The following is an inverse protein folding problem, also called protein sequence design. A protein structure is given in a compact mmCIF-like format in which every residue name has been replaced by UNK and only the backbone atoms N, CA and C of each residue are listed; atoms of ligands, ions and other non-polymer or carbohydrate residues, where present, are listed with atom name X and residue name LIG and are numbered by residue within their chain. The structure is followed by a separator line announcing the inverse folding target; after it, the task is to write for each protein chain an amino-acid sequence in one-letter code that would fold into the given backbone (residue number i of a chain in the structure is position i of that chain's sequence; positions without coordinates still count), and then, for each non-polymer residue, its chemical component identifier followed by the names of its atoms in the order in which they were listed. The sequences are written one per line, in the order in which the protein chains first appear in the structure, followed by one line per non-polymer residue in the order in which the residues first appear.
data_IF_101981437669
#
_entry.id   IF_101981437669
#
_cell.length_a   1.000
_cell.length_b   1.000
_cell.length_c   1.000
_cell.angle_alpha   90.00
_cell.angle_beta   90.00
_cell.angle_gamma   90.00
#
_symmetry.space_group_name_H-M   'P 1'
#
loop_
_entity.id
_entity.type
_entity.pdbx_description
1 polymer ?
#
# COMPACT_ATOMS: atom_id res chain seq x y z
N UNK A 1 -37.23 -5.43 -4.18
CA UNK A 1 -36.11 -6.41 -5.00
C UNK A 1 -34.52 -6.32 -4.48
N UNK A 2 -34.21 -7.41 -4.00
CA UNK A 2 -33.00 -8.12 -3.37
C UNK A 2 -31.66 -8.22 -4.33
N UNK A 3 -30.58 -7.05 -4.60
CA UNK A 3 -30.00 -7.29 -5.49
C UNK A 3 -29.19 -8.19 -4.75
N UNK A 4 -28.89 -9.40 -5.60
CA UNK A 4 -27.98 -10.18 -5.21
C UNK A 4 -26.62 -10.24 -5.53
N UNK A 5 -25.35 -9.64 -5.31
CA UNK A 5 -23.91 -9.52 -5.45
C UNK A 5 -23.11 -10.62 -4.29
N UNK A 6 -22.22 -10.82 -5.30
CA UNK A 6 -20.65 -11.44 -4.20
C UNK A 6 -19.31 -10.78 -4.36
N UNK A 7 -19.05 -10.96 -3.14
CA UNK A 7 -17.37 -10.21 -3.20
C UNK A 7 -16.25 -11.21 -2.49
N UNK A 8 -15.57 -11.23 -3.22
CA UNK A 8 -14.52 -11.50 -2.71
C UNK A 8 -12.86 -10.62 -2.44
N UNK A 9 -12.31 -10.97 -1.86
CA UNK A 9 -11.01 -9.50 -1.65
C UNK A 9 -10.14 -10.69 -0.71
N UNK A 10 -8.66 -10.29 -0.88
CA UNK A 10 -7.36 -10.91 -0.48
C UNK A 10 -6.04 -10.29 -0.86
N UNK A 11 -5.19 -10.65 0.31
CA UNK A 11 -3.87 -10.15 0.00
C UNK A 11 -3.34 -10.83 0.43
N UNK A 12 -1.85 -11.14 0.40
CA UNK A 12 -0.51 -11.71 0.67
C UNK A 12 0.35 -10.84 0.95
N UNK A 13 1.09 -10.99 1.80
CA UNK A 13 2.78 -10.27 1.70
C UNK A 13 3.81 -11.44 2.27
N UNK A 14 5.06 -10.54 1.64
CA UNK A 14 6.27 -11.31 2.35
C UNK A 14 7.52 -10.60 2.69
N UNK A 15 8.23 -10.98 3.39
CA UNK A 15 9.31 -9.91 3.34
C UNK A 15 10.63 -11.12 4.18
N UNK A 16 11.39 -9.95 2.99
CA UNK A 16 13.02 -10.50 2.99
C UNK A 16 13.89 -9.62 3.87
N UNK A 17 14.70 -9.93 4.86
CA UNK A 17 15.69 -9.02 5.56
C UNK A 17 17.02 -9.98 5.28
N UNK A 18 17.70 -8.98 4.78
CA UNK A 18 19.51 -9.53 4.37
C UNK A 18 20.13 -9.23 5.99
N UNK A 19 20.75 -10.53 6.14
CA UNK A 19 21.53 -10.66 7.63
C UNK A 19 22.62 -9.55 7.77
N UNK A 20 22.40 -8.51 7.25
CA UNK A 20 23.82 -7.46 7.45
C UNK A 20 23.55 -6.57 8.68
N UNK A 21 24.38 -5.19 9.55
CA UNK A 21 24.10 -4.75 10.47
C UNK A 21 22.57 -3.56 10.01
N UNK A 22 22.71 -3.28 8.60
CA UNK A 22 21.87 -2.02 8.88
C UNK A 22 20.10 -3.17 8.14
N UNK A 23 20.10 -4.42 8.44
CA UNK A 23 19.40 -5.08 8.04
C UNK A 23 18.30 -4.67 7.28
N UNK A 24 18.53 -4.24 5.84
CA UNK A 24 17.80 -4.34 4.41
C UNK A 24 16.84 -5.30 4.54
N UNK A 25 15.35 -5.11 4.31
CA UNK A 25 14.10 -5.38 4.17
C UNK A 25 13.18 -5.31 2.93
N UNK A 26 13.11 -6.19 2.09
CA UNK A 26 12.47 -5.92 1.24
C UNK A 26 10.72 -6.70 1.65
N UNK A 27 9.95 -5.60 1.37
CA UNK A 27 8.65 -5.77 2.30
C UNK A 27 7.60 -6.18 0.86
N UNK A 28 7.03 -7.07 0.16
CA UNK A 28 6.05 -7.38 -1.12
C UNK A 28 4.99 -7.67 -0.02
N UNK A 29 4.15 -6.93 -1.25
CA UNK A 29 2.83 -7.19 -0.75
C UNK A 29 1.83 -7.55 -1.99
N UNK A 30 1.08 -8.26 -2.33
CA UNK A 30 -0.02 -8.48 -3.56
C UNK A 30 -1.62 -8.56 -3.31
N UNK A 31 -2.53 -7.73 -3.71
CA UNK A 31 -3.77 -8.24 -3.66
C UNK A 31 -4.60 -7.66 -4.28
N UNK A 32 -6.16 -8.12 -4.14
CA UNK A 32 -7.42 -7.85 -5.30
C UNK A 32 -8.30 -7.86 -4.17
N UNK A 33 -9.64 -7.58 -5.21
CA UNK A 33 -10.98 -7.53 -4.93
C UNK A 33 -11.73 -8.43 -6.53
N UNK A 34 -12.63 -8.94 -6.12
CA UNK A 34 -13.74 -8.92 -7.10
C UNK A 34 -15.00 -8.72 -6.95
N UNK A 35 -15.83 -8.20 -7.66
CA UNK A 35 -17.19 -8.22 -7.11
C UNK A 35 -18.14 -8.78 -8.53
N UNK A 36 -18.87 -9.58 -7.72
CA UNK A 36 -19.81 -10.01 -9.32
C UNK A 36 -21.67 -9.99 -8.81
N UNK A 37 -22.21 -9.87 -9.84
CA UNK A 37 -23.76 -9.71 -9.61
C UNK A 37 -24.00 -7.80 -9.83
N UNK A 38 -25.54 -7.87 -9.28
CA UNK A 38 -26.34 -6.29 -9.74
C UNK A 38 -26.05 -5.74 -8.33
N UNK A 39 -24.85 -5.14 -7.78
CA UNK A 39 -24.00 -4.29 -6.91
C UNK A 39 -23.99 -3.22 -6.71
N UNK A 40 -24.34 -2.03 -5.73
CA UNK A 40 -24.66 -1.18 -5.76
C UNK A 40 -22.70 -0.29 -6.05
N UNK A 41 -22.91 0.91 -6.51
CA UNK A 41 -21.64 1.58 -6.98
C UNK A 41 -20.77 1.72 -5.90
N UNK A 42 -21.26 1.83 -4.46
CA UNK A 42 -19.93 1.91 -3.44
C UNK A 42 -19.69 0.05 -2.73
N UNK A 43 -20.13 -0.76 -3.66
CA UNK A 43 -19.32 -2.32 -3.55
C UNK A 43 -18.94 -2.36 -4.10
N UNK A 44 -18.54 -1.49 -5.45
CA UNK A 44 -17.34 -2.08 -6.40
C UNK A 44 -16.00 -2.40 -5.97
N UNK A 45 -15.20 -2.90 -6.57
CA UNK A 45 -13.91 -3.07 -6.33
C UNK A 45 -12.66 -1.72 -7.09
N UNK A 46 -12.69 -1.66 -5.38
CA UNK A 46 -12.07 0.28 -5.24
C UNK A 46 -9.81 0.12 -5.16
N UNK A 47 -9.19 0.60 -5.69
CA UNK A 47 -8.07 1.05 -5.10
C UNK A 47 -8.17 2.62 -5.08
N UNK A 48 -6.53 2.64 -4.49
CA UNK A 48 -6.73 4.46 -3.95
C UNK A 48 -6.44 4.89 -3.05
N UNK A 49 -5.57 5.66 -2.44
CA UNK A 49 -5.26 5.67 -1.05
C UNK A 49 -4.46 5.27 -0.68
N UNK A 50 -4.66 5.05 0.99
CA UNK A 50 -3.34 4.89 1.64
C UNK A 50 -2.98 3.15 1.85
N UNK A 51 -3.90 2.82 1.81
CA UNK A 51 -4.34 1.36 1.87
C UNK A 51 -3.94 -0.04 0.69
N UNK A 52 -3.89 0.73 -0.58
CA UNK A 52 -3.78 0.17 -1.93
C UNK A 52 -2.70 0.78 -2.92
N UNK A 53 -3.29 1.77 -3.16
CA UNK A 53 -1.96 2.65 -4.12
C UNK A 53 -1.82 3.76 -3.68
N UNK A 54 -1.15 4.63 -3.12
CA UNK A 54 -0.36 5.67 -2.14
C UNK A 54 0.00 6.68 -3.36
N UNK A 55 -0.32 7.93 -3.41
CA UNK A 55 -0.13 8.75 -4.39
C UNK A 55 -1.54 9.41 -5.21
N UNK A 56 -2.62 8.44 -4.48
CA UNK A 56 -3.75 9.02 -5.13
C UNK A 56 -4.84 8.81 -4.27
N UNK A 57 -5.71 9.83 -4.51
CA UNK A 57 -7.08 9.48 -3.60
C UNK A 57 -7.26 8.25 -3.34
N UNK A 58 -8.33 8.46 -2.07
CA UNK A 58 -9.17 7.30 -1.41
C UNK A 58 -10.16 6.98 -2.56
N UNK A 59 -10.11 5.36 -2.84
CA UNK A 59 -11.34 4.97 -3.71
C UNK A 59 -11.85 5.95 -5.06
N UNK A 60 -10.07 5.68 -5.62
CA UNK A 60 -10.13 6.55 -6.73
C UNK A 60 -10.20 6.06 -8.07
N UNK A 61 -10.12 5.04 -7.96
CA UNK A 61 -10.53 4.12 -9.22
C UNK A 61 -11.13 2.71 -8.97
N UNK A 62 -12.34 2.68 -9.16
CA UNK A 62 -13.40 1.70 -9.20
C UNK A 62 -14.14 0.81 -10.01
N UNK A 63 -14.06 -0.78 -10.26
CA UNK A 63 -14.20 -1.42 -11.10
C UNK A 63 -15.33 -2.97 -10.66
N UNK A 64 -15.11 -3.70 -11.35
CA UNK A 64 -16.00 -4.96 -11.15
C UNK A 64 -14.76 -5.52 -10.63
N UNK A 65 -13.31 -5.48 -10.89
CA UNK A 65 -12.25 -6.16 -9.93
C UNK A 65 -11.20 -5.18 -9.93
N UNK A 66 -10.46 -5.78 -8.83
CA UNK A 66 -8.95 -4.88 -8.73
C UNK A 66 -8.26 -5.62 -8.22
N UNK A 67 -7.09 -4.95 -9.20
CA UNK A 67 -5.61 -5.60 -8.34
C UNK A 67 -4.37 -4.72 -8.05
N UNK A 68 -3.65 -4.91 -6.64
CA UNK A 68 -2.66 -3.93 -6.86
C UNK A 68 -1.81 -4.78 -6.04
N UNK A 69 -0.27 -3.98 -6.01
CA UNK A 69 1.11 -4.78 -5.82
C UNK A 69 1.86 -3.40 -4.85
N UNK A 70 2.44 -3.90 -4.05
CA UNK A 70 3.47 -3.04 -3.02
C UNK A 70 4.90 -3.36 -2.39
N UNK A 71 5.82 -2.64 -2.90
CA UNK A 71 6.94 -2.68 -2.71
C UNK A 71 7.54 -1.87 -1.58
N UNK A 72 8.35 -2.49 -0.53
CA UNK A 72 9.15 -1.03 0.09
C UNK A 72 10.13 -1.95 0.50
N UNK A 73 11.39 -1.38 0.26
CA UNK A 73 12.87 -1.46 0.42
C UNK A 73 13.32 -0.45 1.89
N UNK A 74 13.39 -1.12 3.21
CA UNK A 74 13.32 -0.45 4.01
C UNK A 74 14.71 -0.68 4.92
N UNK A 75 15.58 0.27 5.15
CA UNK A 75 16.81 0.09 5.79
C UNK A 75 16.88 0.70 7.14
N UNK A 76 17.63 -0.11 7.99
CA UNK A 76 18.20 0.34 9.29
C UNK A 76 19.04 1.73 9.37
N UNK A 77 19.38 2.78 9.71
CA UNK A 77 20.73 3.53 9.61
C UNK A 77 20.69 3.75 10.77
N UNK A 78 20.46 3.80 11.84
CA UNK A 78 21.20 4.16 13.02
C UNK A 78 20.26 3.48 14.33
N UNK A 79 21.13 3.21 15.24
CA UNK A 79 20.18 3.18 16.84
C UNK A 79 20.74 4.05 17.44
N UNK A 80 19.43 4.58 18.08
CA UNK A 80 19.01 5.83 19.00
C UNK A 80 19.11 4.99 20.42
N UNK A 81 20.25 5.73 21.42
CA UNK A 81 20.18 5.27 22.82
C UNK A 81 19.80 6.42 23.70
N UNK A 82 18.94 7.58 23.35
CA UNK A 82 18.97 8.56 24.28
C UNK A 82 18.32 8.42 25.45
N UNK A 83 16.76 8.00 25.15
CA UNK A 83 16.00 7.46 26.43
C UNK A 83 15.02 6.38 26.18
N UNK A 84 15.09 6.04 25.60
CA UNK A 84 14.58 4.58 25.26
C UNK A 84 15.60 4.01 24.00
N UNK A 85 15.82 2.50 23.91
CA UNK A 85 16.26 2.06 22.90
C UNK A 85 15.59 1.66 22.07
N UNK A 86 16.03 2.72 20.38
CA UNK A 86 15.44 2.26 19.12
C UNK A 86 16.53 2.88 18.22
N UNK A 87 15.16 2.76 17.02
CA UNK A 87 16.05 2.20 15.62
C UNK A 87 15.59 3.62 14.51
N UNK A 88 16.34 4.21 13.78
CA UNK A 88 16.22 4.94 13.27
C UNK A 88 16.54 4.55 11.58
N UNK A 89 15.50 4.75 10.82
CA UNK A 89 15.98 4.00 9.39
C UNK A 89 15.14 4.82 7.91
N UNK A 90 15.16 4.60 7.10
CA UNK A 90 14.58 4.68 5.56
C UNK A 90 14.01 4.02 5.10
N UNK A 91 13.06 4.33 4.26
CA UNK A 91 12.49 3.53 3.12
C UNK A 91 12.07 3.89 1.91
N UNK A 92 12.41 3.31 1.02
CA UNK A 92 11.64 3.45 -0.53
C UNK A 92 10.77 2.69 -0.58
N UNK A 93 9.45 3.35 -1.65
CA UNK A 93 8.12 2.79 -1.43
C UNK A 93 7.80 2.90 -3.01
N UNK A 94 7.28 1.56 -3.81
CA UNK A 94 6.55 1.67 -4.88
C UNK A 94 5.47 0.41 -4.77
N UNK A 95 4.05 1.55 -5.31
CA UNK A 95 2.71 1.29 -5.31
C UNK A 95 2.56 0.75 -6.96
N UNK A 96 1.44 -0.03 -7.45
CA UNK A 96 1.01 -0.25 -8.63
C UNK A 96 -0.21 -0.58 -9.02
N UNK A 97 -1.29 -0.41 -9.27
CA UNK A 97 -2.77 -0.64 -9.70
C UNK A 97 -3.22 -1.10 -10.55
N UNK A 98 -4.49 -1.52 -10.71
CA UNK A 98 -5.26 -1.38 -12.03
C UNK A 98 -6.67 -1.98 -11.65
N UNK A 99 -7.85 -1.59 -12.08
CA UNK A 99 -9.34 -1.85 -12.06
C UNK A 99 -9.24 -2.40 -13.40
N UNK A 100 -10.39 -3.48 -13.37
CA UNK A 100 -11.37 -4.10 -14.71
C UNK A 100 -12.34 -3.85 -14.67
N UNK A 101 -12.83 -3.75 -15.67
CA UNK A 101 -14.27 -3.15 -15.73
C UNK A 101 -14.46 -4.33 -17.30
N UNK A 102 -16.16 -4.36 -16.83
CA UNK A 102 -16.63 -5.37 -17.88
C UNK A 102 -16.91 -5.08 -19.24
N UNK A 103 -16.58 -3.84 -19.36
CA UNK A 103 -17.42 -2.98 -20.34
C UNK A 103 -17.25 -1.91 -21.02
N UNK A 104 -16.06 -1.47 -20.60
CA UNK A 104 -15.42 -0.13 -20.92
C UNK A 104 -14.74 -0.15 -21.79
N UNK A 105 -14.67 0.42 -23.17
CA UNK A 105 -14.18 0.50 -24.03
C UNK A 105 -12.93 1.22 -24.33
N UNK A 106 -12.97 2.28 -23.42
CA UNK A 106 -12.31 3.83 -22.96
C UNK A 106 -11.05 3.50 -22.68
N UNK A 107 -10.51 2.05 -22.20
CA UNK A 107 -9.05 2.52 -21.87
C UNK A 107 -8.50 2.76 -20.46
N UNK A 108 -9.59 3.17 -19.84
CA UNK A 108 -9.63 3.15 -17.77
C UNK A 108 -8.73 2.42 -17.53
N UNK A 109 -9.21 1.18 -18.07
CA UNK A 109 -8.40 -0.08 -17.23
C UNK A 109 -6.96 -0.16 -17.62
N UNK A 110 -6.37 0.71 -17.15
CA UNK A 110 -4.36 1.19 -16.94
C UNK A 110 -4.22 0.88 -15.85
N UNK A 111 -2.79 0.57 -15.99
CA UNK A 111 -1.94 0.48 -14.50
C UNK A 111 -1.66 1.88 -13.99
N UNK A 112 -1.95 2.15 -12.75
CA UNK A 112 -1.72 3.47 -12.05
C UNK A 112 -0.65 2.84 -11.01
N UNK A 113 0.60 3.62 -10.87
CA UNK A 113 1.31 3.76 -10.42
C UNK A 113 2.08 5.28 -9.27
N UNK A 114 2.36 4.29 -8.11
CA UNK A 114 2.71 5.80 -7.18
C UNK A 114 4.05 5.39 -6.21
N UNK A 115 5.21 6.61 -6.58
CA UNK A 115 6.38 5.87 -5.86
C UNK A 115 6.89 7.26 -4.67
N UNK A 116 7.61 6.67 -4.05
CA UNK A 116 8.13 7.59 -2.84
C UNK A 116 9.18 7.05 -1.67
N UNK A 117 9.07 7.10 -0.45
CA UNK A 117 9.97 6.77 -0.24
C UNK A 117 9.41 7.67 1.70
N UNK A 118 10.10 7.25 2.43
CA UNK A 118 9.82 7.87 3.88
C UNK A 118 11.27 7.64 4.93
N UNK A 119 10.95 8.06 6.21
CA UNK A 119 11.37 7.48 7.52
C UNK A 119 10.43 6.65 8.36
N UNK A 120 11.22 6.45 9.13
CA UNK A 120 10.80 5.28 10.00
C UNK A 120 11.67 5.33 11.45
N UNK A 121 10.71 4.93 12.65
CA UNK A 121 11.53 4.72 14.02
C UNK A 121 10.50 4.13 14.84
N UNK A 122 11.80 2.69 15.19
CA UNK A 122 10.97 2.28 16.11
C UNK A 122 11.68 2.20 17.55
N UNK A 123 10.64 1.97 18.68
CA UNK A 123 11.22 1.98 19.64
C UNK A 123 10.66 0.83 20.62
N UNK A 124 11.06 0.80 22.12
CA UNK A 124 11.42 -0.53 22.42
C UNK A 124 11.48 -1.78 21.90
N UNK A 125 12.59 -2.44 21.31
CA UNK A 125 12.84 -3.70 20.32
C UNK A 125 12.14 -3.63 19.47
N UNK A 126 11.14 -3.23 18.86
CA UNK A 126 10.47 -2.74 17.25
C UNK A 126 9.15 -3.10 17.56
N UNK A 127 8.93 -3.02 18.70
CA UNK A 127 7.35 -3.33 19.29
C UNK A 127 6.41 -1.73 18.91
N UNK A 128 7.13 -0.76 19.03
CA UNK A 128 6.33 0.47 18.36
C UNK A 128 7.48 1.35 17.42
N UNK A 129 6.86 1.24 16.14
CA UNK A 129 7.09 1.79 15.26
C UNK A 129 6.44 2.94 14.62
N UNK A 130 6.56 4.12 14.12
CA UNK A 130 6.22 5.22 13.53
C UNK A 130 6.71 5.57 11.99
N UNK A 131 6.08 5.73 11.15
CA UNK A 131 6.83 6.04 9.65
C UNK A 131 6.05 7.34 9.29
N UNK A 132 6.81 7.60 8.09
CA UNK A 132 6.12 9.27 7.41
C UNK A 132 6.43 8.89 6.36
N UNK A 133 5.69 8.71 5.28
CA UNK A 133 6.39 8.81 4.04
C UNK A 133 5.80 9.93 3.25
N UNK A 134 6.28 9.92 1.86
CA UNK A 134 5.95 10.98 1.00
C UNK A 134 5.90 9.97 -0.13
N UNK A 135 4.63 10.03 -1.32
CA UNK A 135 4.66 8.89 -2.48
C UNK A 135 3.52 10.07 -2.97
N UNK A 136 4.14 10.29 -4.30
CA UNK A 136 3.72 10.74 -5.67
C UNK A 136 3.32 9.90 -6.59
N UNK A 137 1.83 10.36 -7.07
CA UNK A 137 1.24 9.50 -8.60
C UNK A 137 0.77 10.57 -9.60
N UNK A 138 0.10 10.14 -10.54
CA UNK A 138 -0.63 10.93 -11.22
C UNK A 138 -1.67 12.06 -10.98
N UNK A 139 -1.90 11.30 -9.77
CA UNK A 139 -3.04 11.97 -8.95
C UNK A 139 -3.15 13.35 -7.99
N UNK A 140 -1.93 12.90 -7.42
CA UNK A 140 -1.42 13.79 -6.11
C UNK A 140 -0.01 13.33 -5.55
N UNK A 141 0.66 13.79 -4.45
CA UNK A 141 1.62 13.55 -3.86
C UNK A 141 0.77 13.95 -2.53
N UNK A 142 0.86 12.58 -1.68
CA UNK A 142 0.68 12.44 -0.72
C UNK A 142 1.60 12.14 0.24
N UNK A 143 1.26 12.81 1.51
CA UNK A 143 2.05 12.55 3.12
C UNK A 143 1.11 11.43 3.95
N UNK A 144 1.58 10.94 4.30
CA UNK A 144 1.46 9.61 5.00
C UNK A 144 2.03 9.46 6.35
N UNK A 145 1.08 9.44 7.72
CA UNK A 145 1.77 9.17 8.59
C UNK A 145 0.76 7.64 9.40
N UNK A 146 1.84 6.69 9.87
CA UNK A 146 1.63 5.48 10.44
C UNK A 146 1.97 5.29 11.91
N UNK A 147 1.11 4.53 12.59
CA UNK A 147 1.63 3.29 13.26
C UNK A 147 1.94 2.37 12.68
N UNK A 148 3.44 1.86 12.22
CA UNK A 148 3.78 0.73 11.58
C UNK A 148 4.10 1.44 10.47
N UNK A 149 4.22 0.14 9.25
CA UNK A 149 4.61 0.33 7.90
C UNK A 149 3.19 0.15 7.31
N UNK A 150 2.94 0.16 5.96
CA UNK A 150 1.97 -0.15 5.26
C UNK A 150 1.42 -1.39 5.50
N UNK A 151 2.34 -2.47 5.81
CA UNK A 151 2.02 -3.79 5.74
C UNK A 151 2.44 -4.68 6.07
#
# INVERSE_FOLDING_TARGET
MDRAFGEVHGAASTYVTAPVPTSPTLALRAGGQKVWGDYPFHEAAYIGGPRTLRGYRENRFGGDASAYGNAELRVGVCRLKVILPGQFGLFAAVDAGRVFLHADPSGADSWHAGAGGGIWMSFIDRLQTVSVAIMHGDDMTGVYLRSGFMF
#
